data_IF_110197636722
#
_entry.id   IF_110197636722
#
_cell.length_a   1.000
_cell.length_b   1.000
_cell.length_c   1.000
_cell.angle_alpha   90.00
_cell.angle_beta   90.00
_cell.angle_gamma   90.00
#
_symmetry.space_group_name_H-M   'P 1'
#
loop_
_entity.id
_entity.type
_entity.pdbx_description
1 polymer ?
#
# COMPACT_ATOMS: atom_id res chain seq x y z
N UNK A 1 19.04 -5.98 3.61
CA UNK A 1 19.28 -5.06 4.76
C UNK A 1 18.05 -5.31 5.73
N UNK A 2 17.40 -5.45 6.59
CA UNK A 2 15.85 -5.34 7.16
C UNK A 2 15.46 -3.51 7.77
N UNK A 3 14.64 -3.43 7.48
CA UNK A 3 14.41 -1.42 7.05
C UNK A 3 13.33 -1.76 8.83
N UNK A 4 14.04 -1.47 10.07
CA UNK A 4 13.19 -1.42 11.47
C UNK A 4 12.21 -0.09 11.01
N UNK A 5 11.22 0.22 10.86
CA UNK A 5 10.61 1.22 10.69
C UNK A 5 9.83 1.55 12.48
N UNK A 6 9.44 2.96 12.78
CA UNK A 6 8.80 3.13 13.89
C UNK A 6 7.38 3.42 13.24
N UNK A 7 6.66 2.60 13.89
CA UNK A 7 4.83 2.48 13.78
C UNK A 7 4.50 3.24 14.64
N UNK A 8 3.81 4.60 14.65
CA UNK A 8 3.14 5.51 15.42
C UNK A 8 1.52 5.14 15.31
N UNK A 9 0.96 4.64 16.75
CA UNK A 9 -0.46 4.90 16.52
C UNK A 9 -1.15 6.28 16.07
N UNK A 10 -2.31 6.53 16.23
CA UNK A 10 -2.94 7.65 15.41
C UNK A 10 -2.74 8.71 16.67
N UNK A 11 -2.80 8.11 17.86
CA UNK A 11 -2.42 8.98 18.89
C UNK A 11 -1.24 8.96 19.55
N UNK A 12 0.04 8.74 18.39
CA UNK A 12 1.40 8.85 19.06
C UNK A 12 1.60 8.08 20.44
N UNK A 13 0.65 7.60 21.62
CA UNK A 13 1.37 6.38 22.33
C UNK A 13 2.00 5.86 22.32
N UNK A 14 1.95 4.89 21.23
CA UNK A 14 2.76 3.35 21.17
C UNK A 14 3.98 3.38 19.85
N UNK A 15 5.26 2.91 20.14
CA UNK A 15 6.15 3.55 19.40
C UNK A 15 6.63 1.96 19.06
N UNK A 16 6.04 1.33 17.87
CA UNK A 16 6.55 0.02 17.69
C UNK A 16 7.88 -0.05 16.20
N UNK A 17 8.87 -0.79 16.86
CA UNK A 17 9.73 -1.61 15.94
C UNK A 17 9.05 -2.28 14.88
N UNK A 18 8.68 -2.03 14.04
CA UNK A 18 8.43 -3.12 13.06
C UNK A 18 9.38 -3.12 12.11
N UNK A 19 9.58 -4.56 11.44
CA UNK A 19 10.69 -5.02 10.57
C UNK A 19 10.11 -5.07 9.36
N UNK A 20 10.30 -4.58 8.49
CA UNK A 20 10.07 -4.75 6.77
C UNK A 20 11.05 -5.49 6.27
N UNK A 21 10.57 -6.75 5.44
CA UNK A 21 11.08 -7.74 4.66
C UNK A 21 10.19 -8.37 3.91
N UNK A 22 10.51 -8.39 2.14
CA UNK A 22 9.71 -8.76 0.82
C UNK A 22 8.17 -7.99 0.99
N UNK A 23 8.23 -6.71 0.70
CA UNK A 23 7.41 -5.58 0.81
C UNK A 23 6.28 -5.77 1.84
N UNK A 24 6.36 -6.64 3.11
CA UNK A 24 5.70 -6.66 4.05
C UNK A 24 5.74 -6.58 5.35
N UNK A 25 5.23 -6.46 6.24
CA UNK A 25 5.57 -5.96 7.60
C UNK A 25 5.25 -7.13 8.71
N UNK A 26 6.35 -7.21 9.72
CA UNK A 26 6.58 -8.45 10.88
C UNK A 26 6.20 -7.96 11.81
N UNK A 27 5.60 -8.69 12.55
CA UNK A 27 5.42 -8.36 13.87
C UNK A 27 5.75 -9.87 15.06
N UNK A 28 5.90 -9.94 16.00
CA UNK A 28 6.09 -10.50 16.64
C UNK A 28 4.49 -10.60 18.16
N UNK A 29 4.48 -11.88 18.43
CA UNK A 29 3.55 -11.77 19.70
C UNK A 29 3.41 -10.60 20.51
N UNK A 30 4.70 -10.46 20.98
CA UNK A 30 4.79 -9.35 21.99
C UNK A 30 4.84 -8.15 21.65
N UNK A 31 4.47 -7.76 20.42
CA UNK A 31 4.54 -6.69 19.40
C UNK A 31 3.24 -6.07 19.26
N UNK A 32 2.19 -7.66 18.72
CA UNK A 32 1.17 -7.55 18.92
C UNK A 32 0.11 -7.04 20.18
N UNK A 33 0.60 -7.66 20.67
CA UNK A 33 0.20 -7.58 21.95
C UNK A 33 0.44 -6.11 22.92
N UNK A 34 1.28 -5.45 22.23
CA UNK A 34 1.40 -3.87 23.06
C UNK A 34 0.77 -3.29 21.80
N UNK A 35 0.53 -3.53 20.13
CA UNK A 35 0.12 -3.18 19.33
C UNK A 35 -1.58 -3.03 19.44
N UNK A 36 -2.20 -4.13 20.04
CA UNK A 36 -3.25 -4.06 20.15
C UNK A 36 -4.00 -4.00 21.78
N UNK A 37 -3.35 -3.49 22.57
CA UNK A 37 -3.30 -3.70 24.11
C UNK A 37 -4.22 -5.19 24.52
N UNK A 38 -3.45 -6.09 24.44
CA UNK A 38 -3.94 -7.21 24.96
C UNK A 38 -2.75 -8.14 25.31
N UNK A 39 -3.34 -9.02 26.01
CA UNK A 39 -2.17 -10.17 26.95
C UNK A 39 -1.51 -10.86 25.57
N UNK A 40 -0.42 -11.11 25.41
CA UNK A 40 0.11 -12.19 24.49
C UNK A 40 -1.00 -13.55 24.68
N UNK A 41 -1.15 -13.73 25.60
CA UNK A 41 -2.02 -15.17 25.75
C UNK A 41 -2.80 -15.11 24.23
N UNK A 42 -3.96 -14.03 24.89
CA UNK A 42 -5.24 -13.77 23.97
C UNK A 42 -4.72 -13.67 22.71
N UNK A 43 -3.37 -12.78 21.87
CA UNK A 43 -2.77 -13.00 20.69
C UNK A 43 -2.67 -14.48 19.79
N UNK A 44 -2.01 -14.99 20.95
CA UNK A 44 -1.84 -16.22 20.57
C UNK A 44 -3.02 -17.23 20.06
N UNK A 45 -3.90 -17.18 21.18
CA UNK A 45 -5.32 -17.85 20.77
C UNK A 45 -5.76 -17.35 19.32
N UNK A 46 -5.66 -16.30 19.29
CA UNK A 46 -6.50 -15.81 18.06
C UNK A 46 -5.75 -16.19 16.59
N UNK A 47 -4.11 -16.35 16.98
CA UNK A 47 -3.50 -16.77 15.49
C UNK A 47 -3.49 -18.62 15.84
N UNK A 48 -4.13 -19.19 16.96
CA UNK A 48 -3.98 -20.75 16.76
C UNK A 48 -5.58 -20.74 16.11
N UNK A 49 -6.31 -20.12 16.43
CA UNK A 49 -7.48 -19.79 15.67
C UNK A 49 -7.45 -20.00 14.24
N UNK A 50 -7.14 -18.93 14.20
CA UNK A 50 -7.10 -18.17 12.39
C UNK A 50 -6.85 -19.59 11.60
N UNK A 51 -5.40 -20.21 11.92
CA UNK A 51 -4.65 -21.56 11.50
C UNK A 51 -5.58 -22.80 11.29
N UNK A 52 -6.32 -22.67 12.56
CA UNK A 52 -7.28 -23.86 12.73
C UNK A 52 -8.38 -24.02 11.76
N UNK A 53 -8.80 -22.38 11.56
CA UNK A 53 -9.83 -22.59 10.87
C UNK A 53 -9.69 -22.19 9.51
N UNK A 54 -8.49 -22.49 9.01
CA UNK A 54 -7.98 -22.38 7.74
C UNK A 54 -7.80 -21.31 7.22
N UNK A 55 -8.26 -19.92 8.08
CA UNK A 55 -8.49 -18.83 7.03
C UNK A 55 -6.78 -18.19 6.49
N UNK A 56 -5.73 -19.01 7.16
CA UNK A 56 -4.70 -18.23 6.65
C UNK A 56 -3.70 -19.81 6.69
N UNK A 57 -2.62 -19.74 5.91
CA UNK A 57 -1.37 -20.89 6.43
C UNK A 57 -0.72 -20.94 7.06
N UNK A 58 -0.02 -21.26 7.75
CA UNK A 58 0.81 -20.99 8.97
C UNK A 58 2.59 -21.17 8.21
N UNK A 59 2.41 -21.69 7.21
CA UNK A 59 4.24 -21.58 6.39
C UNK A 59 4.52 -20.20 5.52
N UNK A 60 3.81 -19.53 4.89
CA UNK A 60 3.40 -18.51 4.06
C UNK A 60 4.14 -17.21 4.98
N UNK A 61 2.94 -17.12 6.46
CA UNK A 61 2.67 -16.58 6.96
C UNK A 61 3.67 -16.20 8.38
N UNK A 62 3.97 -17.06 8.80
CA UNK A 62 4.94 -17.26 9.98
C UNK A 62 6.78 -17.42 9.50
N UNK A 63 7.38 -16.91 9.82
CA UNK A 63 8.86 -16.99 9.65
C UNK A 63 9.75 -16.46 11.11
N UNK A 64 10.99 -17.50 11.37
CA UNK A 64 11.76 -17.24 12.35
C UNK A 64 12.72 -16.33 12.06
N UNK A 65 13.30 -14.95 12.73
CA UNK A 65 14.12 -14.64 12.03
C UNK A 65 15.53 -14.35 13.26
N UNK A 66 16.90 -15.08 12.31
CA UNK A 66 17.82 -14.85 13.12
C UNK A 66 18.40 -16.48 12.64
N UNK A 67 19.90 -15.95 13.38
CA UNK A 67 20.54 -17.20 13.11
C UNK A 67 20.34 -18.25 14.08
N UNK A 68 19.88 -19.64 13.52
CA UNK A 68 19.31 -21.22 14.37
C UNK A 68 20.61 -21.41 15.22
N UNK A 69 21.63 -21.64 15.13
CA UNK A 69 22.44 -22.03 15.54
C UNK A 69 23.28 -21.04 17.24
N UNK A 70 22.35 -20.10 17.29
CA UNK A 70 23.00 -19.51 18.22
C UNK A 70 21.90 -19.06 19.39
N UNK A 71 20.54 -19.11 19.26
CA UNK A 71 19.28 -19.14 20.08
C UNK A 71 18.34 -19.84 20.35
N UNK A 72 18.45 -20.29 21.47
CA UNK A 72 18.00 -21.30 22.26
C UNK A 72 16.45 -20.88 22.11
N UNK A 73 15.91 -20.00 21.43
CA UNK A 73 14.10 -20.17 21.39
C UNK A 73 13.90 -18.83 20.05
N UNK A 74 14.33 -19.73 18.87
CA UNK A 74 14.18 -18.37 17.63
C UNK A 74 12.51 -17.69 17.75
N UNK A 75 12.56 -16.55 18.17
CA UNK A 75 10.90 -16.09 18.28
C UNK A 75 10.56 -15.81 16.42
N UNK A 76 9.06 -16.42 16.96
CA UNK A 76 8.20 -16.71 15.74
C UNK A 76 7.77 -15.11 15.25
N UNK A 77 7.95 -14.83 14.04
CA UNK A 77 7.16 -13.16 13.19
C UNK A 77 6.27 -13.86 12.86
N UNK A 78 4.86 -12.76 12.30
CA UNK A 78 3.99 -12.80 11.88
C UNK A 78 3.51 -11.78 11.19
N UNK A 79 3.14 -12.10 9.25
CA UNK A 79 3.15 -11.15 8.95
C UNK A 79 1.85 -10.12 8.67
N UNK A 80 1.96 -9.25 7.19
CA UNK A 80 1.08 -8.64 7.66
C UNK A 80 -0.45 -8.92 7.46
N UNK A 81 -0.78 -9.87 6.97
CA UNK A 81 -2.10 -10.76 6.64
C UNK A 81 -2.48 -11.21 8.55
N UNK A 82 -1.67 -12.08 8.91
CA UNK A 82 -2.05 -12.29 10.13
C UNK A 82 -2.26 -11.04 11.58
N UNK A 83 -1.76 -10.06 10.82
CA UNK A 83 -1.81 -8.60 12.17
C UNK A 83 -3.26 -8.50 11.47
N UNK A 84 -3.35 -8.27 10.64
CA UNK A 84 -4.68 -8.10 10.01
C UNK A 84 -5.91 -8.44 10.64
N UNK A 85 -6.21 -10.11 10.30
CA UNK A 85 -6.67 -11.07 11.29
C UNK A 85 -6.63 -11.10 12.49
N UNK A 86 -5.68 -11.12 13.67
CA UNK A 86 -5.70 -10.57 14.88
C UNK A 86 -6.43 -9.54 15.00
N UNK A 87 -6.19 -8.42 14.44
CA UNK A 87 -6.41 -6.85 14.56
C UNK A 87 -8.24 -7.04 14.14
N UNK A 88 -8.91 -7.79 13.62
CA UNK A 88 -10.17 -7.85 13.28
C UNK A 88 -10.99 -8.60 14.78
N UNK A 89 -10.19 -9.82 15.20
CA UNK A 89 -10.72 -10.53 15.83
C UNK A 89 -10.51 -9.94 17.56
N UNK A 90 -9.57 -8.82 17.88
CA UNK A 90 -9.43 -8.37 18.88
C UNK A 90 -10.25 -7.15 19.47
N UNK A 91 -10.99 -7.43 20.68
CA UNK A 91 -11.77 -7.18 21.42
C UNK A 91 -10.83 -5.83 22.26
N UNK A 92 -10.63 -4.81 22.32
CA UNK A 92 -10.27 -3.75 22.33
C UNK A 92 -10.44 -2.69 21.66
N UNK A 93 -9.83 -1.30 22.71
CA UNK A 93 -9.77 0.19 22.02
C UNK A 93 -9.25 0.24 20.61
N UNK A 94 -7.81 0.00 21.14
CA UNK A 94 -7.15 -0.17 20.01
C UNK A 94 -7.43 -1.07 18.56
N UNK A 95 -7.47 -2.31 18.65
CA UNK A 95 -8.37 -3.03 17.76
C UNK A 95 -9.60 -1.78 16.97
N UNK A 96 -10.22 -1.41 17.71
CA UNK A 96 -11.71 -0.43 17.38
C UNK A 96 -11.01 0.58 16.33
N UNK A 97 -9.99 1.04 16.78
CA UNK A 97 -9.05 2.16 16.19
C UNK A 97 -8.56 1.33 14.77
N UNK A 98 -7.83 0.33 15.02
CA UNK A 98 -7.52 -0.08 14.17
C UNK A 98 -8.02 -0.58 12.21
N UNK A 99 -9.21 -0.84 12.99
CA UNK A 99 -10.53 -1.47 12.35
C UNK A 99 -11.22 -0.39 11.66
N UNK A 100 -11.35 1.14 12.51
CA UNK A 100 -11.99 2.47 12.13
C UNK A 100 -10.59 3.01 10.48
N UNK A 101 -10.02 2.38 11.23
CA UNK A 101 -8.62 3.37 10.19
C UNK A 101 -8.49 2.48 9.15
N UNK A 102 -8.71 0.85 9.18
CA UNK A 102 -8.35 0.16 8.23
C UNK A 102 -9.42 0.49 7.49
N UNK A 103 -10.64 0.57 7.57
CA UNK A 103 -11.82 0.71 7.42
C UNK A 103 -12.01 2.09 6.30
N UNK A 104 -11.40 2.99 6.88
CA UNK A 104 -11.01 3.93 6.04
C UNK A 104 -10.42 4.34 4.60
N UNK A 105 -9.12 3.54 4.96
CA UNK A 105 -8.08 3.20 3.25
C UNK A 105 -9.45 2.54 2.84
N UNK A 106 -9.73 1.34 3.09
CA UNK A 106 -10.39 0.78 2.46
C UNK A 106 -11.56 1.29 1.53
N UNK A 107 -12.19 2.03 2.24
CA UNK A 107 -13.22 3.06 1.44
C UNK A 107 -12.93 3.74 0.93
N UNK A 108 -11.88 4.65 1.40
CA UNK A 108 -11.09 5.62 0.08
C UNK A 108 -10.73 4.79 -0.93
N UNK A 109 -10.21 3.50 -0.93
CA UNK A 109 -9.87 3.30 -1.90
C UNK A 109 -10.95 2.68 -3.41
N UNK A 110 -11.73 1.93 -2.74
CA UNK A 110 -13.15 1.81 -3.01
C UNK A 110 -14.15 2.92 -3.85
N UNK A 111 -13.90 4.29 -2.96
CA UNK A 111 -14.61 5.31 -3.46
C UNK A 111 -13.47 6.17 -4.85
N UNK A 112 -12.37 6.28 -4.40
CA UNK A 112 -11.69 6.88 -5.29
C UNK A 112 -10.57 5.85 -5.75
N UNK A 113 -10.20 4.63 -6.49
CA UNK A 113 -9.65 4.17 -6.70
C UNK A 113 -8.23 3.95 -6.28
N UNK A 114 -8.11 4.73 -5.67
CA UNK A 114 -6.53 4.94 -4.66
C UNK A 114 -6.75 5.27 -3.23
N UNK A 115 -5.48 4.73 -2.46
CA UNK A 115 -5.42 5.27 -1.31
C UNK A 115 -3.65 5.85 -0.90
N UNK A 116 -3.79 6.91 -0.23
CA UNK A 116 -2.42 7.17 -0.18
C UNK A 116 -2.02 7.96 1.86
N UNK A 117 -0.92 7.74 1.63
CA UNK A 117 -0.34 8.19 2.98
C UNK A 117 0.57 9.68 2.80
N UNK A 118 -0.16 10.81 2.38
CA UNK A 118 0.61 11.91 2.17
C UNK A 118 1.80 12.35 3.26
N UNK A 119 1.38 11.98 4.58
CA UNK A 119 2.62 12.62 5.12
C UNK A 119 3.52 12.06 5.12
N UNK A 120 3.67 10.48 4.91
CA UNK A 120 4.67 9.77 5.01
C UNK A 120 5.84 9.81 3.75
N UNK A 121 4.80 10.16 2.23
CA UNK A 121 5.06 10.78 0.86
C UNK A 121 5.95 12.41 1.06
N UNK A 122 5.53 12.92 1.87
CA UNK A 122 6.10 14.75 1.92
C UNK A 122 7.39 14.84 2.72
N UNK A 123 7.76 13.48 3.50
CA UNK A 123 9.18 13.29 4.49
C UNK A 123 10.42 12.75 3.93
N UNK A 124 10.46 13.17 2.65
CA UNK A 124 11.77 12.64 2.14
C UNK A 124 12.45 11.42 2.32
N UNK A 125 13.90 11.37 1.74
CA UNK A 125 14.62 10.72 2.15
C UNK A 125 15.00 8.74 1.84
N UNK A 126 14.89 7.71 2.23
CA UNK A 126 14.92 6.45 1.63
C UNK A 126 13.95 6.35 0.95
N UNK A 127 12.69 6.66 1.50
CA UNK A 127 11.23 6.88 0.95
C UNK A 127 10.65 7.45 -0.46
N UNK A 128 11.97 8.20 -0.74
CA UNK A 128 11.63 8.92 -2.37
C UNK A 128 11.53 8.00 -3.21
N UNK A 129 11.84 6.87 -3.22
CA UNK A 129 11.78 5.29 -3.84
C UNK A 129 10.36 5.16 -4.22
N UNK A 130 9.30 4.83 -3.57
CA UNK A 130 8.11 4.88 -3.18
C UNK A 130 7.62 5.89 -3.96
N UNK A 131 7.90 7.39 -4.00
CA UNK A 131 7.49 8.65 -4.63
C UNK A 131 7.66 8.43 -6.08
N UNK A 132 8.47 7.82 -6.14
CA UNK A 132 9.09 8.24 -7.89
C UNK A 132 8.33 6.41 -8.18
N UNK A 133 7.93 5.57 -8.05
CA UNK A 133 7.37 4.42 -7.94
C UNK A 133 5.47 4.95 -8.50
N UNK A 134 5.26 5.59 -7.76
CA UNK A 134 4.33 6.47 -7.82
C UNK A 134 4.10 7.28 -8.89
N UNK A 135 4.79 8.07 -8.71
CA UNK A 135 4.93 8.89 -10.10
C UNK A 135 4.67 8.19 -11.97
N UNK A 136 5.77 6.89 -11.85
CA UNK A 136 5.96 6.45 -12.53
C UNK A 136 4.16 5.63 -12.86
N UNK A 137 3.56 4.94 -11.86
CA UNK A 137 2.39 4.48 -12.31
C UNK A 137 0.86 4.70 -12.97
N UNK A 138 1.44 7.02 -12.26
CA UNK A 138 0.80 8.03 -12.57
C UNK A 138 0.81 8.35 -14.06
N UNK A 139 1.99 8.21 -14.37
CA UNK A 139 2.65 8.15 -16.24
C UNK A 139 2.05 7.04 -16.92
N UNK A 140 1.87 6.32 -16.41
CA UNK A 140 1.63 4.48 -17.41
C UNK A 140 -0.08 4.91 -17.21
N UNK A 141 -0.45 5.29 -16.37
CA UNK A 141 -2.06 5.56 -16.32
C UNK A 141 -2.05 6.64 -17.15
N UNK A 142 -1.49 7.62 -17.24
CA UNK A 142 -1.64 8.81 -18.42
C UNK A 142 -1.19 8.09 -19.86
N UNK A 143 -0.37 7.68 -19.73
CA UNK A 143 -0.15 6.57 -21.05
C UNK A 143 -1.47 5.91 -21.91
N UNK A 144 -1.90 5.18 -20.89
CA UNK A 144 -3.44 4.53 -21.47
C UNK A 144 -4.46 5.60 -22.02
N UNK A 145 -4.33 6.99 -21.21
CA UNK A 145 -5.06 7.83 -21.72
C UNK A 145 -4.59 8.76 -23.51
N UNK A 146 -3.45 8.22 -23.55
CA UNK A 146 -2.86 8.90 -24.60
C UNK A 146 -3.02 8.36 -25.47
N UNK A 147 -3.49 6.85 -25.41
CA UNK A 147 -3.70 6.00 -26.46
C UNK A 147 -5.44 6.18 -26.90
N UNK A 148 -6.12 7.17 -25.85
CA UNK A 148 -7.32 7.66 -26.29
C UNK A 148 -7.12 8.82 -27.03
N UNK A 149 -6.14 9.88 -26.45
CA UNK A 149 -6.31 11.04 -27.47
C UNK A 149 -5.68 10.86 -28.64
N UNK A 150 -4.93 9.40 -29.41
CA UNK A 150 -4.09 9.60 -30.42
C UNK A 150 -5.17 9.23 -31.02
N UNK A 151 -6.44 7.96 -30.73
CA UNK A 151 -7.71 7.41 -31.25
C UNK A 151 -8.10 8.60 -31.46
N UNK A 152 -8.10 10.20 -31.03
CA UNK A 152 -9.30 11.19 -31.47
C UNK A 152 -8.39 12.04 -32.68
N UNK A 153 -6.83 11.74 -32.59
CA UNK A 153 -6.52 12.58 -33.55
C UNK A 153 -6.87 11.59 -35.06
N UNK A 154 -6.35 10.40 -34.84
CA UNK A 154 -7.04 9.49 -36.11
C UNK A 154 -7.74 9.52 -36.33
N UNK A 155 -9.17 9.88 -35.80
CA UNK A 155 -10.42 9.79 -36.11
C UNK A 155 -10.71 11.36 -36.96
N UNK A 156 -10.01 12.09 -36.33
CA UNK A 156 -9.97 13.58 -37.17
C UNK A 156 -8.75 14.21 -38.38
N UNK A 157 -7.77 12.93 -38.54
CA UNK A 157 -7.42 12.88 -39.61
C UNK A 157 -8.13 11.81 -41.00
N UNK A 158 -8.95 11.01 -40.29
CA UNK A 158 -10.27 10.96 -41.07
C UNK A 158 -11.35 11.40 -41.69
N UNK A 159 -11.80 13.08 -41.05
CA UNK A 159 -12.80 13.78 -41.43
C UNK A 159 -12.45 14.12 -42.72
N UNK A 160 -13.65 14.60 -43.53
CA UNK A 160 -14.21 14.58 -45.16
C UNK A 160 -12.95 16.55 -44.97
N UNK A 161 -13.73 17.20 -43.37
CA UNK A 161 -12.59 18.88 -43.62
C UNK A 161 -11.28 18.76 -43.43
N UNK A 162 -10.15 17.65 -43.10
CA UNK A 162 -8.88 17.10 -42.52
C UNK A 162 -7.84 17.71 -43.90
N UNK A 163 -7.72 19.03 -43.48
CA UNK A 163 -6.32 19.15 -44.55
C UNK A 163 -5.35 19.80 -43.68
N UNK A 164 -3.97 18.83 -44.08
CA UNK A 164 -2.44 18.64 -43.64
C UNK A 164 -2.14 20.40 -43.02
N UNK A 165 -2.38 21.54 -44.03
CA UNK A 165 -2.16 22.67 -43.90
C UNK A 165 -2.81 23.31 -43.35
N UNK A 166 -4.16 23.54 -43.15
CA UNK A 166 -4.78 23.99 -42.53
C UNK A 166 -4.57 24.51 -40.89
N UNK A 167 -4.48 25.62 -40.98
CA UNK A 167 -4.32 26.41 -39.75
C UNK A 167 -5.02 25.77 -38.62
N UNK A 168 -6.47 25.22 -38.83
CA UNK A 168 -7.50 24.88 -37.57
C UNK A 168 -7.13 23.21 -37.15
N UNK A 169 -6.42 22.45 -38.26
CA UNK A 169 -5.94 21.19 -38.43
C UNK A 169 -4.92 21.57 -37.04
N UNK A 170 -3.73 22.32 -37.71
CA UNK A 170 -2.39 22.74 -36.81
C UNK A 170 -3.27 23.20 -35.48
N UNK A 171 -3.59 24.13 -35.19
CA UNK A 171 -4.60 24.30 -34.00
C UNK A 171 -5.54 23.67 -33.13
N UNK A 172 -5.64 22.30 -33.93
CA UNK A 172 -6.22 21.04 -33.01
C UNK A 172 -5.02 20.12 -32.20
N UNK A 173 -4.54 19.60 -33.23
CA UNK A 173 -3.43 19.13 -33.12
C UNK A 173 -2.37 19.47 -32.34
N UNK A 174 -1.97 21.02 -31.89
CA UNK A 174 -1.07 21.14 -30.93
C UNK A 174 -1.70 21.45 -29.78
N UNK A 175 -3.20 21.88 -29.71
CA UNK A 175 -4.05 21.45 -28.40
C UNK A 175 -3.56 20.27 -28.33
N UNK A 176 -4.42 19.33 -28.36
CA UNK A 176 -3.90 18.05 -27.93
C UNK A 176 -2.45 17.53 -27.58
N UNK A 177 -2.12 17.79 -27.87
CA UNK A 177 -0.23 17.89 -27.83
C UNK A 177 0.26 18.61 -26.92
N UNK A 178 -0.55 19.95 -26.50
CA UNK A 178 -0.47 20.46 -25.14
C UNK A 178 -0.80 20.08 -23.90
N UNK A 179 -2.38 19.68 -24.59
CA UNK A 179 -3.22 18.51 -23.22
C UNK A 179 -2.11 17.49 -22.53
N UNK A 180 -1.43 16.59 -23.95
CA UNK A 180 -0.97 15.77 -23.63
C UNK A 180 0.35 16.21 -22.30
N UNK A 181 1.41 17.23 -23.02
CA UNK A 181 2.74 17.68 -22.25
C UNK A 181 2.26 18.43 -21.09
N UNK A 182 0.98 19.35 -20.60
CA UNK A 182 0.35 19.27 -19.00
C UNK A 182 0.32 18.77 -18.55
N UNK A 183 -0.22 17.26 -19.17
CA UNK A 183 -0.06 15.94 -18.87
C UNK A 183 0.18 14.82 -17.78
N UNK A 184 2.02 15.89 -18.20
CA UNK A 184 2.97 14.69 -17.66
C UNK A 184 3.27 15.05 -16.40
#
# INVERSE_FOLDING_TARGET
KSQIILYQTDDGQTKLQVKIEDETVWLTQDQMAELFEKSKSTINEHIKNIYEEKELDEVPTMRKFGISEFSTKPTNYYNLDVIISVGYRVKSVRGTQFRIWATQRLKEYIIKGFALDDERLKQGGQRARYFEELLQRIRDIRSSERNFYQKVTDIYATSIDYRKDDKQTTEFFATVQNKMHYAV
#
